data_IF_709146308393
#
_entry.id   IF_709146308393
#
_cell.length_a   1.000
_cell.length_b   1.000
_cell.length_c   1.000
_cell.angle_alpha   90.00
_cell.angle_beta   90.00
_cell.angle_gamma   90.00
#
_symmetry.space_group_name_H-M   'P 1'
#
loop_
_entity.id
_entity.type
_entity.pdbx_description
1 polymer ?
#
# COMPACT_ATOMS: atom_id res chain seq x y z
N UNK A 1 -20.08 -39.99 -9.92
CA UNK A 1 -20.84 -39.02 -9.93
C UNK A 1 -19.25 -37.38 -10.15
N UNK A 2 -19.53 -36.68 -10.80
CA UNK A 2 -18.64 -36.10 -11.04
C UNK A 2 -18.61 -35.00 -10.53
N UNK A 3 -17.38 -34.30 -9.86
CA UNK A 3 -17.14 -33.68 -8.70
C UNK A 3 -17.87 -32.09 -9.05
N UNK A 4 -18.23 -31.40 -8.17
CA UNK A 4 -17.83 -29.92 -8.12
C UNK A 4 -16.97 -29.09 -8.57
N UNK A 5 -16.02 -29.41 -8.81
CA UNK A 5 -14.87 -28.93 -9.59
C UNK A 5 -14.99 -28.79 -10.86
N UNK A 6 -16.08 -29.76 -11.78
CA UNK A 6 -16.18 -30.36 -13.12
C UNK A 6 -17.18 -29.30 -13.62
N UNK A 7 -18.26 -29.00 -12.94
CA UNK A 7 -18.88 -27.97 -13.53
C UNK A 7 -18.80 -26.44 -12.94
N UNK A 8 -17.85 -26.26 -12.02
CA UNK A 8 -16.90 -24.57 -11.96
C UNK A 8 -16.31 -24.51 -13.55
N UNK A 9 -15.72 -25.64 -13.46
CA UNK A 9 -14.47 -25.44 -14.67
C UNK A 9 -15.05 -24.90 -16.08
N UNK A 10 -16.70 -25.94 -16.46
CA UNK A 10 -17.52 -25.96 -16.96
C UNK A 10 -18.41 -24.34 -17.34
N UNK A 11 -18.49 -23.83 -16.59
CA UNK A 11 -19.14 -22.58 -16.63
C UNK A 11 -18.15 -21.50 -16.88
N UNK A 12 -16.94 -21.59 -16.11
CA UNK A 12 -15.97 -20.80 -16.69
C UNK A 12 -15.74 -20.74 -17.94
N UNK A 13 -15.58 -22.11 -18.58
CA UNK A 13 -15.28 -21.95 -20.47
C UNK A 13 -16.41 -21.63 -21.23
N UNK A 14 -17.81 -21.03 -20.68
CA UNK A 14 -18.50 -20.69 -21.19
C UNK A 14 -19.05 -19.16 -21.31
N UNK A 15 -18.49 -18.80 -19.99
CA UNK A 15 -18.34 -17.21 -19.89
C UNK A 15 -17.14 -16.57 -20.76
N UNK A 16 -15.96 -17.08 -20.70
CA UNK A 16 -15.05 -16.63 -21.79
C UNK A 16 -15.44 -16.85 -23.18
N UNK A 17 -16.27 -17.52 -24.15
CA UNK A 17 -16.61 -17.60 -25.37
C UNK A 17 -17.64 -16.75 -25.65
N UNK A 18 -18.35 -15.78 -25.03
CA UNK A 18 -19.10 -14.74 -25.03
C UNK A 18 -19.05 -13.47 -25.45
N UNK A 19 -17.85 -13.04 -25.17
CA UNK A 19 -17.21 -11.70 -25.81
C UNK A 19 -16.26 -11.30 -27.18
N UNK A 20 -16.81 -11.54 -27.80
CA UNK A 20 -15.99 -9.97 -28.85
C UNK A 20 -17.16 -9.78 -29.81
N UNK A 21 -17.13 -8.45 -30.30
CA UNK A 21 -17.71 -7.16 -29.77
C UNK A 21 -18.89 -6.86 -30.90
N UNK A 22 -19.43 -5.92 -30.82
CA UNK A 22 -20.85 -5.43 -31.31
C UNK A 22 -20.72 -3.91 -31.19
N UNK A 23 -21.20 -3.01 -31.85
CA UNK A 23 -20.63 -1.76 -32.08
C UNK A 23 -22.29 -1.14 -31.39
N UNK A 24 -22.18 0.26 -30.92
CA UNK A 24 -23.54 1.56 -31.06
C UNK A 24 -24.59 0.75 -30.00
N UNK A 25 -24.63 1.61 -29.15
CA UNK A 25 -25.77 2.34 -28.86
C UNK A 25 -25.34 3.48 -27.84
N UNK A 26 -25.00 4.80 -27.38
CA UNK A 26 -25.23 5.70 -26.75
C UNK A 26 -26.73 6.30 -26.21
N UNK A 27 -27.41 5.78 -24.88
CA UNK A 27 -28.44 6.07 -24.37
C UNK A 27 -28.10 7.07 -23.34
N UNK A 28 -28.85 8.23 -23.87
CA UNK A 28 -28.95 9.61 -23.29
C UNK A 28 -29.68 9.62 -22.13
N UNK A 29 -28.92 9.77 -20.62
CA UNK A 29 -29.29 10.07 -19.11
C UNK A 29 -29.72 11.60 -19.13
N UNK A 30 -30.60 12.56 -19.37
CA UNK A 30 -30.41 13.87 -19.12
C UNK A 30 -30.29 14.49 -17.29
N UNK A 31 -30.22 15.47 -17.24
CA UNK A 31 -30.32 15.83 -15.49
C UNK A 31 -31.72 16.93 -15.65
N UNK A 32 -32.48 16.99 -15.33
CA UNK A 32 -33.79 17.97 -15.23
C UNK A 32 -32.97 19.46 -14.89
N UNK A 33 -33.56 20.40 -15.49
CA UNK A 33 -33.60 21.66 -15.39
C UNK A 33 -34.97 22.18 -14.53
N UNK A 34 -34.37 23.34 -13.49
CA UNK A 34 -35.11 24.28 -12.88
C UNK A 34 -35.07 24.38 -11.59
N UNK A 35 -34.71 25.76 -11.21
CA UNK A 35 -35.49 26.91 -10.63
C UNK A 35 -34.02 27.80 -9.78
N UNK A 36 -34.68 28.95 -9.77
CA UNK A 36 -34.17 30.14 -9.55
C UNK A 36 -33.10 30.14 -8.08
N UNK A 37 -32.28 31.50 -8.28
CA UNK A 37 -32.14 32.56 -7.78
C UNK A 37 -32.30 32.83 -6.05
N UNK A 38 -30.94 33.40 -6.16
CA UNK A 38 -30.57 34.47 -5.29
C UNK A 38 -29.13 34.68 -4.08
N UNK A 39 -28.63 35.42 -4.00
CA UNK A 39 -27.86 36.40 -3.13
C UNK A 39 -25.82 36.01 -3.63
N UNK A 40 -25.60 36.71 -4.06
CA UNK A 40 -24.07 37.20 -2.80
C UNK A 40 -23.98 38.46 -2.39
N UNK A 41 -23.50 38.60 -1.06
CA UNK A 41 -22.85 39.74 -0.82
C UNK A 41 -21.87 40.11 -0.90
N UNK A 42 -21.63 41.54 -1.34
CA UNK A 42 -20.56 42.75 -1.68
C UNK A 42 -19.54 42.51 -0.11
N UNK A 43 -18.04 42.96 -0.96
CA UNK A 43 -17.77 44.19 -0.05
C UNK A 43 -15.93 43.98 -0.63
N UNK A 44 -15.51 44.77 -1.14
CA UNK A 44 -14.48 46.20 -1.03
C UNK A 44 -13.44 46.08 -0.16
N UNK A 45 -11.81 46.25 -1.46
CA UNK A 45 -11.23 47.23 -1.06
C UNK A 45 -10.17 47.02 -1.82
N UNK A 46 -9.83 48.38 -2.51
CA UNK A 46 -9.21 49.69 -2.59
C UNK A 46 -8.33 49.95 -1.87
N UNK A 47 -6.92 49.86 -2.90
CA UNK A 47 -5.85 50.94 -3.01
C UNK A 47 -6.02 51.88 -3.43
N UNK A 48 -5.76 53.03 -3.27
CA UNK A 48 -5.18 54.42 -4.35
C UNK A 48 -4.18 55.16 -3.25
N UNK A 49 -3.07 55.44 -4.24
CA UNK A 49 -2.21 56.93 -4.41
C UNK A 49 -1.40 57.30 -5.24
N UNK A 50 -1.77 58.37 -5.94
CA UNK A 50 -0.39 58.67 -6.49
C UNK A 50 0.12 60.07 -6.01
N UNK A 51 0.72 60.85 -6.85
CA UNK A 51 1.23 60.96 -8.30
C UNK A 51 2.84 61.53 -8.24
N UNK A 52 2.34 62.48 -9.80
CA UNK A 52 3.37 63.23 -10.43
C UNK A 52 4.87 63.38 -11.23
N UNK A 53 4.46 64.19 -12.21
CA UNK A 53 5.37 64.86 -13.33
C UNK A 53 5.98 64.37 -14.53
N UNK A 54 5.59 64.91 -15.57
CA UNK A 54 5.99 66.14 -16.32
C UNK A 54 7.01 65.31 -17.49
N UNK A 55 6.97 65.60 -18.68
CA UNK A 55 6.65 65.65 -20.08
C UNK A 55 7.87 65.69 -21.01
N UNK A 56 7.63 65.13 -22.07
CA UNK A 56 8.60 65.71 -23.41
C UNK A 56 8.40 65.05 -24.53
N UNK A 57 8.55 65.28 -25.90
CA UNK A 57 8.07 65.23 -27.41
C UNK A 57 6.44 65.19 -28.22
N UNK A 58 6.07 66.05 -28.69
CA UNK A 58 6.24 66.95 -29.92
C UNK A 58 7.08 65.95 -30.67
N UNK A 59 5.85 65.41 -31.58
CA UNK A 59 6.22 64.97 -32.89
C UNK A 59 4.26 65.58 -33.98
N UNK A 60 4.74 66.60 -35.11
CA UNK A 60 3.89 66.65 -35.49
C UNK A 60 2.79 66.07 -36.44
N UNK A 61 1.60 66.50 -36.98
CA UNK A 61 0.98 65.58 -37.94
C UNK A 61 -0.52 66.29 -38.78
N UNK A 62 -0.50 67.59 -38.85
CA UNK A 62 -1.85 67.91 -39.61
C UNK A 62 -2.75 67.14 -40.73
N UNK A 63 -3.50 67.08 -41.01
CA UNK A 63 -4.88 66.49 -41.62
C UNK A 63 -6.10 66.63 -41.28
N UNK A 64 -6.89 67.89 -42.11
CA UNK A 64 -8.08 68.14 -42.14
C UNK A 64 -8.80 67.97 -42.84
N UNK A 65 -9.95 67.21 -42.90
CA UNK A 65 -11.23 67.35 -43.45
C UNK A 65 -11.83 66.14 -44.17
N UNK A 66 -13.08 65.61 -43.65
CA UNK A 66 -14.59 66.04 -44.36
C UNK A 66 -15.40 65.09 -43.82
N UNK A 67 -16.71 65.87 -43.73
CA UNK A 67 -17.95 65.24 -43.41
C UNK A 67 -18.03 64.41 -44.88
N UNK A 68 -18.92 63.12 -44.37
CA UNK A 68 -20.15 62.55 -44.43
C UNK A 68 -20.20 61.27 -44.31
N UNK A 69 -21.49 61.19 -43.84
CA UNK A 69 -22.09 59.37 -43.42
C UNK A 69 -22.39 58.60 -44.10
N UNK A 70 -21.90 57.45 -44.17
CA UNK A 70 -21.96 56.39 -45.00
C UNK A 70 -22.16 55.03 -44.61
N UNK A 71 -23.25 54.67 -43.57
CA UNK A 71 -23.30 53.08 -43.89
C UNK A 71 -22.52 52.12 -44.39
N UNK A 72 -21.57 51.19 -43.66
CA UNK A 72 -20.66 50.16 -43.90
C UNK A 72 -21.48 48.60 -42.99
N UNK A 73 -22.59 48.05 -43.66
CA UNK A 73 -22.55 47.15 -43.75
C UNK A 73 -22.41 46.35 -42.10
N UNK A 74 -23.50 45.71 -41.51
CA UNK A 74 -23.06 44.84 -40.62
C UNK A 74 -22.32 43.19 -40.92
N UNK A 75 -21.20 43.30 -40.64
CA UNK A 75 -20.45 41.64 -40.85
C UNK A 75 -21.40 40.50 -40.65
N UNK A 76 -21.67 39.80 -41.15
CA UNK A 76 -22.70 39.09 -40.42
C UNK A 76 -21.82 37.79 -39.30
N UNK A 77 -22.71 37.60 -38.21
CA UNK A 77 -22.27 37.19 -37.50
C UNK A 77 -21.24 35.50 -37.70
N UNK A 78 -20.34 35.51 -37.06
CA UNK A 78 -19.38 34.37 -36.81
C UNK A 78 -20.24 33.09 -36.62
N UNK A 79 -19.93 32.10 -37.26
CA UNK A 79 -20.97 30.97 -37.40
C UNK A 79 -20.34 29.82 -36.48
N UNK A 80 -21.43 29.27 -35.61
CA UNK A 80 -21.02 28.55 -34.49
C UNK A 80 -20.09 27.80 -34.06
N UNK A 81 -19.30 27.08 -35.59
CA UNK A 81 -18.40 26.18 -35.24
C UNK A 81 -16.98 26.42 -35.24
N UNK A 82 -16.84 27.70 -34.86
CA UNK A 82 -15.63 28.06 -34.99
C UNK A 82 -15.52 28.49 -33.75
N UNK A 83 -16.64 28.90 -32.98
CA UNK A 83 -16.47 28.71 -31.50
C UNK A 83 -16.70 27.01 -30.76
N UNK A 84 -17.27 26.07 -31.60
CA UNK A 84 -17.24 25.08 -31.20
C UNK A 84 -15.19 24.31 -31.84
N UNK A 85 -14.82 24.67 -32.69
CA UNK A 85 -13.82 24.49 -33.05
C UNK A 85 -12.96 24.68 -32.00
N UNK A 86 -12.49 25.91 -31.55
CA UNK A 86 -11.77 26.56 -30.48
C UNK A 86 -12.55 25.85 -29.31
N UNK A 87 -13.44 25.81 -28.99
CA UNK A 87 -13.85 25.09 -27.69
C UNK A 87 -13.46 23.64 -27.81
N UNK A 88 -13.34 22.84 -28.58
CA UNK A 88 -12.54 22.07 -29.10
C UNK A 88 -11.23 21.30 -28.99
N UNK A 89 -10.87 22.66 -29.51
CA UNK A 89 -8.92 22.88 -29.64
C UNK A 89 -8.88 23.47 -28.33
N UNK A 90 -9.75 23.96 -27.75
CA UNK A 90 -9.26 24.38 -26.02
C UNK A 90 -9.40 23.05 -24.63
N UNK A 91 -10.31 22.42 -25.25
CA UNK A 91 -10.41 21.58 -24.64
C UNK A 91 -9.39 20.16 -24.54
N UNK A 92 -9.25 19.95 -25.66
CA UNK A 92 -7.75 19.34 -26.25
C UNK A 92 -6.60 19.72 -25.67
N UNK A 93 -6.39 21.05 -25.22
CA UNK A 93 -5.26 21.43 -24.48
C UNK A 93 -5.18 21.68 -23.86
N UNK A 94 -6.09 21.48 -22.90
CA UNK A 94 -6.18 21.60 -21.09
C UNK A 94 -5.94 20.63 -20.23
N UNK A 95 -6.40 19.39 -20.94
CA UNK A 95 -5.93 17.84 -20.09
C UNK A 95 -4.78 17.19 -20.85
N UNK A 96 -3.45 17.43 -21.36
CA UNK A 96 -2.44 17.21 -21.11
C UNK A 96 -1.70 17.97 -20.20
N UNK A 97 -1.57 17.81 -19.12
CA UNK A 97 -1.18 18.08 -17.51
C UNK A 97 0.10 17.42 -18.06
N UNK A 98 1.28 18.77 -18.31
CA UNK A 98 2.85 18.08 -18.46
C UNK A 98 2.93 17.51 -17.31
N UNK A 99 3.31 15.79 -17.19
CA UNK A 99 3.59 15.29 -16.21
C UNK A 99 5.12 15.36 -15.90
N UNK A 100 5.11 16.20 -14.75
CA UNK A 100 6.43 16.06 -14.03
C UNK A 100 7.48 14.92 -13.86
N UNK A 101 8.44 15.31 -14.59
CA UNK A 101 8.80 13.96 -14.88
C UNK A 101 9.54 13.56 -13.17
N UNK A 102 9.42 11.94 -12.95
CA UNK A 102 9.19 11.59 -12.10
C UNK A 102 11.04 11.01 -11.62
N UNK A 103 10.97 11.38 -10.65
CA UNK A 103 12.72 11.25 -9.81
C UNK A 103 13.52 9.64 -9.44
N UNK A 104 12.95 9.22 -10.14
CA UNK A 104 13.76 7.52 -10.06
C UNK A 104 14.70 6.84 -8.78
N UNK A 105 15.77 8.18 -8.93
CA UNK A 105 16.58 7.96 -8.77
C UNK A 105 16.63 8.18 -7.03
N UNK A 106 15.73 8.87 -6.24
CA UNK A 106 15.44 9.32 -4.88
C UNK A 106 14.01 8.08 -4.68
N UNK A 107 13.32 7.63 -5.53
CA UNK A 107 12.08 6.16 -5.67
C UNK A 107 12.94 4.66 -5.74
N UNK A 108 14.18 4.60 -6.41
CA UNK A 108 14.39 3.45 -6.15
C UNK A 108 15.03 2.36 -5.28
N UNK A 109 15.52 3.60 -4.49
CA UNK A 109 15.56 3.07 -3.12
C UNK A 109 15.01 2.30 -1.95
N UNK A 110 14.09 3.75 -1.97
CA UNK A 110 12.50 2.91 -1.34
C UNK A 110 11.90 1.67 -1.95
N UNK A 111 11.85 1.70 -3.50
CA UNK A 111 11.08 0.75 -3.49
C UNK A 111 11.99 -0.82 -3.39
N UNK A 112 13.23 -0.85 -3.24
CA UNK A 112 14.33 -1.86 -2.51
C UNK A 112 14.02 -1.97 -1.61
N UNK A 113 13.81 -0.93 -0.20
CA UNK A 113 13.27 -0.98 0.68
C UNK A 113 12.47 -2.08 1.15
N UNK A 114 11.38 -1.05 0.35
CA UNK A 114 9.60 -1.79 0.25
C UNK A 114 10.06 -3.51 -0.42
N UNK A 115 10.41 -4.02 -0.90
CA UNK A 115 10.65 -5.13 -1.45
C UNK A 115 11.30 -6.28 -0.25
N UNK A 116 12.33 -5.66 -0.03
CA UNK A 116 12.81 -6.21 1.02
C UNK A 116 12.37 -6.15 2.37
N UNK A 117 11.59 -5.41 2.86
CA UNK A 117 10.48 -5.82 3.65
C UNK A 117 9.75 -6.64 3.61
N UNK A 118 8.46 -6.42 2.34
CA UNK A 118 7.63 -7.80 1.82
C UNK A 118 8.20 -8.85 1.93
N UNK A 119 9.69 -8.89 1.29
CA UNK A 119 10.15 -10.50 1.06
C UNK A 119 10.43 -11.05 2.73
N UNK A 120 10.89 -10.17 3.69
CA UNK A 120 11.48 -10.54 4.86
C UNK A 120 10.13 -11.06 6.04
N UNK A 121 8.71 -9.98 5.60
CA UNK A 121 7.66 -10.38 6.08
C UNK A 121 7.24 -11.73 5.73
N UNK A 122 7.02 -12.20 4.48
CA UNK A 122 6.37 -13.06 3.77
C UNK A 122 7.03 -14.02 3.97
N UNK A 123 8.50 -14.44 4.02
CA UNK A 123 9.23 -15.81 4.09
C UNK A 123 8.61 -16.70 5.32
N UNK A 124 8.62 -16.22 6.25
CA UNK A 124 7.97 -16.86 7.37
C UNK A 124 6.80 -17.82 7.35
N UNK A 125 6.21 -17.49 6.39
CA UNK A 125 4.72 -17.97 6.77
C UNK A 125 4.53 -19.54 5.54
N UNK A 126 5.88 -18.97 4.71
CA UNK A 126 5.90 -20.83 4.12
C UNK A 126 6.73 -21.63 4.77
N UNK A 127 6.98 -21.32 5.86
CA UNK A 127 7.32 -22.79 7.35
C UNK A 127 6.63 -22.28 8.32
N UNK A 128 6.37 -21.01 9.16
CA UNK A 128 5.61 -20.98 10.64
C UNK A 128 4.74 -22.63 10.42
N UNK A 129 3.65 -23.04 10.24
CA UNK A 129 3.25 -24.13 10.54
C UNK A 129 4.38 -25.12 11.02
N UNK A 130 5.40 -25.35 9.62
CA UNK A 130 5.86 -26.90 9.92
C UNK A 130 7.09 -26.11 11.21
N UNK A 131 7.09 -25.26 11.44
CA UNK A 131 8.11 -24.36 12.61
C UNK A 131 7.60 -25.14 13.60
N UNK A 132 6.15 -24.63 13.66
CA UNK A 132 5.71 -24.99 14.99
C UNK A 132 5.78 -26.29 15.50
N UNK A 133 5.20 -26.63 14.33
CA UNK A 133 5.06 -28.52 14.08
C UNK A 133 6.29 -29.17 15.03
N UNK A 134 7.74 -29.01 14.16
CA UNK A 134 8.96 -28.87 14.60
C UNK A 134 8.97 -29.04 16.28
N UNK A 135 9.06 -27.77 16.56
CA UNK A 135 8.99 -27.40 18.10
C UNK A 135 8.21 -27.99 19.18
N UNK A 136 7.03 -28.53 18.71
CA UNK A 136 6.18 -28.84 19.41
C UNK A 136 6.68 -30.11 19.68
N UNK A 137 6.82 -31.15 18.69
CA UNK A 137 7.33 -32.47 18.41
C UNK A 137 8.51 -32.84 19.28
N UNK A 138 9.36 -31.88 19.04
CA UNK A 138 10.64 -31.46 20.21
C UNK A 138 10.54 -31.10 21.41
N UNK A 139 9.49 -30.48 22.14
CA UNK A 139 9.06 -30.46 23.39
C UNK A 139 8.25 -31.98 24.17
N UNK A 140 7.88 -32.62 23.20
CA UNK A 140 6.87 -33.60 23.50
C UNK A 140 7.72 -35.12 23.83
N UNK A 141 8.64 -35.17 24.78
CA UNK A 141 9.14 -36.30 25.35
C UNK A 141 9.73 -36.10 26.81
N UNK A 142 9.47 -36.80 27.53
CA UNK A 142 9.56 -38.10 27.92
C UNK A 142 8.29 -39.28 28.44
N UNK A 143 6.91 -39.06 28.26
CA UNK A 143 5.78 -39.78 28.44
C UNK A 143 5.41 -40.53 27.10
N UNK A 144 5.24 -39.73 25.96
CA UNK A 144 4.69 -40.48 24.83
C UNK A 144 3.14 -40.66 24.75
N UNK A 145 2.81 -39.51 25.21
CA UNK A 145 1.51 -39.28 24.88
C UNK A 145 1.15 -37.59 24.29
N UNK A 146 0.77 -37.66 23.01
CA UNK A 146 0.59 -36.90 22.40
C UNK A 146 -0.46 -35.67 22.68
N UNK A 147 0.08 -34.98 23.45
CA UNK A 147 -1.14 -33.81 24.13
C UNK A 147 -1.79 -32.93 22.97
N UNK A 148 -2.75 -32.53 23.59
CA UNK A 148 -3.63 -31.65 22.63
C UNK A 148 -2.92 -30.31 22.21
N UNK A 149 -1.90 -29.88 22.75
CA UNK A 149 -1.44 -28.92 21.69
C UNK A 149 -0.62 -29.00 20.25
N UNK A 150 -0.25 -30.44 19.66
CA UNK A 150 -0.65 -30.51 18.53
C UNK A 150 -1.91 -29.64 17.85
N UNK A 151 -2.93 -29.87 18.16
CA UNK A 151 -4.38 -29.55 17.79
C UNK A 151 -4.43 -27.77 17.57
N UNK A 152 -3.58 -27.29 18.08
CA UNK A 152 -3.34 -25.65 18.27
C UNK A 152 -2.24 -25.07 17.43
N UNK A 153 -1.85 -25.80 16.57
CA UNK A 153 -0.51 -25.13 15.84
C UNK A 153 -1.10 -23.94 14.87
N UNK A 154 -1.99 -23.92 14.15
CA UNK A 154 -2.78 -22.99 13.63
C UNK A 154 -3.18 -21.72 14.88
N UNK A 155 -3.55 -21.85 16.06
CA UNK A 155 -3.79 -21.07 16.87
C UNK A 155 -2.17 -19.95 17.58
N UNK A 156 -1.21 -21.18 17.40
CA UNK A 156 0.34 -20.49 17.47
C UNK A 156 0.65 -19.56 16.45
N UNK A 157 0.39 -19.91 15.08
CA UNK A 157 0.41 -19.34 13.96
C UNK A 157 -0.05 -17.81 14.23
N UNK A 158 -1.41 -18.25 14.18
CA UNK A 158 -2.63 -16.87 14.03
C UNK A 158 -2.06 -16.07 15.85
N UNK A 159 -1.37 -16.21 16.68
CA UNK A 159 -0.89 -15.56 17.92
C UNK A 159 0.06 -14.94 17.23
N UNK A 160 1.11 -15.55 16.77
CA UNK A 160 2.19 -14.83 16.15
C UNK A 160 2.30 -13.72 15.07
N UNK A 161 1.24 -13.73 13.89
CA UNK A 161 0.63 -13.12 12.88
C UNK A 161 -0.06 -12.19 13.69
N UNK A 162 -0.78 -12.11 14.20
CA UNK A 162 -2.17 -11.16 15.45
C UNK A 162 -0.73 -10.62 16.54
N UNK A 163 0.23 -10.89 16.86
CA UNK A 163 0.97 -9.67 17.92
C UNK A 163 1.71 -9.05 17.24
N UNK A 164 2.10 -9.68 15.73
CA UNK A 164 3.30 -8.68 14.52
C UNK A 164 1.96 -7.52 14.14
N UNK A 165 0.93 -7.91 13.70
CA UNK A 165 -0.22 -6.62 13.54
C UNK A 165 -0.48 -5.82 14.74
N UNK A 166 -1.21 -6.30 15.91
CA UNK A 166 -1.00 -5.21 16.88
C UNK A 166 0.18 -4.51 17.30
N UNK A 167 1.27 -5.11 17.07
CA UNK A 167 2.51 -4.10 17.38
C UNK A 167 2.99 -3.07 16.32
N UNK A 168 2.56 -3.68 15.07
CA UNK A 168 2.96 -2.69 13.97
C UNK A 168 1.75 -1.37 14.28
N UNK A 169 0.46 -1.67 14.41
CA UNK A 169 -0.74 -0.86 14.56
C UNK A 169 -0.05 0.03 15.97
N UNK A 170 0.51 -0.37 17.00
CA UNK A 170 0.06 -0.13 18.11
C UNK A 170 1.88 1.43 18.07
N UNK A 171 2.51 0.94 16.79
CA UNK A 171 3.92 1.93 16.46
C UNK A 171 4.20 2.29 15.32
N UNK A 172 2.80 2.71 14.65
CA UNK A 172 2.60 3.65 13.19
C UNK A 172 2.17 4.91 13.35
N UNK A 173 1.73 5.30 14.63
CA UNK A 173 2.14 6.67 15.37
C UNK A 173 2.84 7.31 15.68
N UNK A 174 3.77 6.40 16.46
CA UNK A 174 5.29 6.35 17.25
C UNK A 174 6.08 6.42 15.84
N UNK A 175 6.18 6.27 14.59
CA UNK A 175 7.16 5.56 13.70
C UNK A 175 6.60 7.36 12.82
N UNK A 176 5.22 7.72 12.85
CA UNK A 176 5.29 8.56 12.39
C UNK A 176 5.98 10.14 12.82
N UNK A 177 5.67 10.51 14.40
CA UNK A 177 6.12 11.41 15.03
C UNK A 177 7.35 11.57 14.72
N UNK A 178 8.22 10.24 15.08
CA UNK A 178 10.00 10.23 15.25
C UNK A 178 10.15 10.30 13.86
N UNK A 179 10.23 10.02 12.84
CA UNK A 179 10.08 10.70 11.30
C UNK A 179 10.01 11.99 11.05
N UNK A 180 8.90 12.54 11.74
CA UNK A 180 8.65 14.13 11.55
C UNK A 180 9.74 14.64 12.51
N UNK A 181 10.19 13.99 13.58
CA UNK A 181 11.27 14.72 14.42
C UNK A 181 12.38 15.07 14.03
N UNK A 182 13.11 13.43 13.87
CA UNK A 182 14.64 13.25 13.76
C UNK A 182 15.11 12.89 12.18
N UNK A 183 14.25 13.23 11.23
CA UNK A 183 14.27 12.72 9.62
C UNK A 183 13.45 11.66 9.46
N UNK A 184 13.15 11.67 8.55
CA UNK A 184 12.61 10.60 6.92
C UNK A 184 13.63 9.27 6.97
N UNK A 185 14.33 9.82 6.26
CA UNK A 185 15.79 9.13 5.93
C UNK A 185 16.12 8.17 7.42
N UNK A 186 16.80 9.15 7.95
CA UNK A 186 17.28 8.40 9.44
C UNK A 186 16.15 7.60 10.28
N UNK A 187 14.78 7.58 10.14
CA UNK A 187 14.09 6.75 11.08
C UNK A 187 13.82 5.51 10.71
N UNK A 188 13.90 5.67 9.25
CA UNK A 188 13.66 4.38 7.75
C UNK A 188 14.88 3.38 8.34
N UNK A 189 15.59 4.44 8.23
CA UNK A 189 16.85 3.22 8.01
C UNK A 189 17.34 2.68 9.40
N UNK A 190 17.44 2.87 10.32
CA UNK A 190 16.89 2.76 12.05
C UNK A 190 16.34 1.44 12.24
N UNK A 191 15.07 1.74 12.08
CA UNK A 191 14.11 1.06 12.44
C UNK A 191 13.81 -0.20 11.53
N UNK A 192 14.29 -0.13 10.28
CA UNK A 192 14.45 -1.00 9.03
C UNK A 192 15.48 -1.93 9.03
N UNK A 193 16.75 -1.32 9.70
CA UNK A 193 17.74 -1.84 10.47
C UNK A 193 17.37 -3.06 11.33
N UNK A 194 16.65 -2.64 12.75
CA UNK A 194 15.96 -3.25 13.29
C UNK A 194 15.34 -4.74 13.35
N UNK A 195 13.91 -4.56 12.19
CA UNK A 195 13.33 -5.09 11.19
C UNK A 195 13.72 -6.79 10.39
N UNK A 196 15.45 -6.29 10.32
CA UNK A 196 15.93 -6.94 9.38
C UNK A 196 16.77 -7.64 10.30
N UNK A 197 17.40 -7.57 11.71
CA UNK A 197 18.11 -8.19 12.85
C UNK A 197 16.70 -9.65 13.40
N UNK A 198 15.61 -8.75 13.27
CA UNK A 198 14.68 -9.84 14.12
C UNK A 198 14.45 -11.07 13.06
N UNK A 199 14.37 -10.79 11.62
CA UNK A 199 14.67 -11.18 10.73
C UNK A 199 15.30 -12.30 10.60
N UNK A 200 16.34 -11.92 10.59
CA UNK A 200 17.71 -13.34 11.10
C UNK A 200 17.23 -13.76 12.36
N UNK A 201 17.16 -13.39 13.21
CA UNK A 201 16.77 -13.83 15.06
C UNK A 201 15.86 -15.16 14.72
N UNK A 202 14.72 -14.94 14.43
CA UNK A 202 13.43 -15.62 13.68
C UNK A 202 13.17 -17.08 13.82
N UNK A 203 14.53 -17.82 13.45
CA UNK A 203 14.53 -18.97 12.93
C UNK A 203 15.33 -20.02 13.82
N UNK A 204 15.61 -19.01 14.74
CA UNK A 204 16.78 -20.02 15.69
C UNK A 204 16.40 -20.42 17.24
N UNK A 205 14.86 -20.14 17.22
CA UNK A 205 14.37 -20.40 18.49
C UNK A 205 14.30 -22.07 18.37
N UNK A 206 13.95 -21.96 19.43
CA UNK A 206 13.36 -24.15 20.00
C UNK A 206 12.18 -23.44 20.47
N UNK A 207 11.84 -22.18 20.78
CA UNK A 207 10.45 -22.39 21.64
C UNK A 207 8.79 -21.82 20.81
N UNK A 208 7.93 -22.24 21.09
CA UNK A 208 6.55 -20.92 20.24
C UNK A 208 7.09 -19.66 20.61
N UNK A 209 7.01 -19.16 21.84
CA UNK A 209 7.14 -18.08 22.56
C UNK A 209 8.67 -17.09 21.85
N UNK A 210 9.53 -17.83 21.39
CA UNK A 210 10.45 -17.58 20.90
C UNK A 210 10.18 -16.90 19.47
N UNK A 211 9.68 -17.08 18.59
CA UNK A 211 8.60 -16.85 17.75
C UNK A 211 7.87 -16.33 17.28
N UNK A 212 6.96 -16.03 18.25
CA UNK A 212 5.76 -15.13 18.76
C UNK A 212 6.33 -13.47 19.11
N UNK A 213 7.64 -13.44 19.79
CA UNK A 213 8.32 -12.70 20.43
C UNK A 213 9.52 -11.52 19.15
N UNK A 214 9.41 -12.57 18.36
CA UNK A 214 10.79 -11.90 17.33
C UNK A 214 9.41 -11.60 16.37
N UNK A 215 8.48 -12.29 15.76
CA UNK A 215 7.07 -11.67 15.28
C UNK A 215 6.91 -10.23 16.05
N UNK A 216 6.71 -10.49 17.19
CA UNK A 216 6.09 -9.12 18.01
C UNK A 216 7.15 -7.78 17.39
N UNK A 217 8.54 -8.25 17.86
CA UNK A 217 9.43 -7.51 17.52
C UNK A 217 9.35 -6.61 15.90
N UNK A 218 9.62 -7.89 15.23
CA UNK A 218 9.19 -7.82 13.79
C UNK A 218 8.21 -6.00 13.34
N UNK A 219 7.36 -6.71 14.23
CA UNK A 219 6.12 -5.09 14.28
C UNK A 219 6.40 -3.91 14.40
N UNK A 220 7.90 -4.03 15.02
CA UNK A 220 8.13 -2.56 15.12
C UNK A 220 8.67 -1.58 14.06
N UNK A 221 8.53 -2.24 13.11
CA UNK A 221 9.03 -1.91 11.36
C UNK A 221 8.73 -0.78 10.94
N UNK A 222 8.91 0.60 10.94
CA UNK A 222 9.25 1.73 10.18
C UNK A 222 8.19 1.93 8.93
N UNK A 223 8.80 0.69 8.13
CA UNK A 223 8.49 0.79 6.45
C UNK A 223 7.29 1.28 6.12
N UNK A 224 6.05 0.43 6.52
CA UNK A 224 4.42 0.67 5.84
C UNK A 224 4.40 2.21 5.90
N UNK A 225 4.81 2.91 7.31
CA UNK A 225 4.65 4.35 7.10
C UNK A 225 5.80 5.21 6.51
N UNK A 226 6.12 5.27 7.03
CA UNK A 226 7.66 6.21 6.58
C UNK A 226 7.67 6.01 5.22
N UNK A 227 7.83 5.14 4.42
CA UNK A 227 8.45 5.16 3.25
C UNK A 227 6.84 5.85 2.35
N UNK A 228 5.71 5.55 2.45
CA UNK A 228 4.20 6.22 1.70
C UNK A 228 4.05 7.80 2.21
N UNK A 229 5.08 8.20 3.15
CA UNK A 229 5.53 9.45 3.29
C UNK A 229 6.04 10.48 2.52
N UNK A 230 7.35 9.50 2.30
CA UNK A 230 8.55 10.11 1.76
C UNK A 230 8.41 9.82 0.28
N UNK A 231 7.54 8.73 -0.27
CA UNK A 231 6.85 9.17 -1.65
C UNK A 231 5.67 9.84 -2.02
N UNK A 232 5.36 10.43 -1.27
CA UNK A 232 3.92 11.43 -1.22
C UNK A 232 5.17 12.84 -1.19
N UNK A 233 6.23 13.23 -0.22
CA UNK A 233 6.57 14.04 -0.18
C UNK A 233 7.61 14.12 -1.44
N UNK A 234 8.16 13.30 -2.64
CA UNK A 234 9.22 13.42 -3.31
C UNK A 234 8.42 13.54 -4.26
N UNK A 235 6.84 13.11 -4.22
CA UNK A 235 5.85 13.13 -6.00
C UNK A 235 5.25 14.19 -6.11
N UNK A 236 4.90 14.86 -6.82
CA UNK A 236 3.87 16.07 -7.22
C UNK A 236 2.42 15.80 -7.78
N UNK A 237 1.36 15.97 -7.36
CA UNK A 237 0.14 15.77 -7.39
C UNK A 237 -0.21 15.12 -8.82
N UNK A 238 0.87 15.78 -10.05
CA UNK A 238 0.45 15.38 -11.53
C UNK A 238 0.89 13.58 -11.41
N UNK A 239 2.66 13.60 -10.89
CA UNK A 239 2.94 12.01 -10.84
C UNK A 239 2.75 11.16 -9.55
N UNK A 240 2.03 11.59 -8.93
CA UNK A 240 1.73 11.04 -7.83
C UNK A 240 0.95 9.46 -7.74
N UNK A 241 0.17 9.53 -8.42
CA UNK A 241 -0.98 8.30 -8.54
C UNK A 241 -0.21 7.14 -9.42
N UNK A 242 0.67 7.62 -10.39
CA UNK A 242 1.22 6.71 -11.24
C UNK A 242 2.65 5.93 -10.21
N UNK A 243 3.11 7.04 -9.25
CA UNK A 243 4.24 6.42 -8.27
C UNK A 243 3.66 5.40 -7.53
N UNK A 244 2.41 5.71 -6.90
CA UNK A 244 1.55 4.72 -5.90
C UNK A 244 1.08 3.79 -6.79
N UNK A 245 0.79 3.46 -7.59
CA UNK A 245 0.33 2.66 -8.60
C UNK A 245 1.50 1.61 -8.35
N UNK A 246 2.51 1.94 -8.86
CA UNK A 246 3.60 1.08 -9.03
C UNK A 246 4.50 0.42 -7.42
N UNK A 247 3.61 1.20 -6.15
CA UNK A 247 3.65 1.03 -4.95
C UNK A 247 3.73 -0.53 -4.76
N UNK A 248 2.08 -1.39 -5.35
CA UNK A 248 1.60 -2.53 -5.33
C UNK A 248 2.69 -3.59 -6.10
N UNK A 249 3.14 -3.55 -7.08
CA UNK A 249 3.45 -4.41 -7.43
C UNK A 249 4.94 -4.55 -7.28
N UNK A 250 5.64 -3.84 -6.35
CA UNK A 250 7.18 -3.80 -6.12
C UNK A 250 6.66 -4.44 -4.70
N UNK A 251 5.75 -4.30 -4.31
CA UNK A 251 5.41 -5.32 -3.10
C UNK A 251 5.17 -6.55 -3.21
N UNK A 252 4.57 -6.82 -4.37
CA UNK A 252 4.67 -8.03 -4.01
C UNK A 252 5.06 -9.04 -5.04
N UNK A 253 6.43 -8.08 -5.81
CA UNK A 253 7.42 -9.05 -6.46
C UNK A 253 8.34 -9.53 -4.86
N UNK A 254 8.56 -8.81 -3.97
CA UNK A 254 8.80 -8.90 -2.56
C UNK A 254 8.04 -10.24 -1.45
N UNK A 255 7.04 -10.32 -2.04
CA UNK A 255 6.02 -11.16 -1.32
C UNK A 255 6.41 -12.62 -2.35
N UNK A 256 6.37 -12.77 -3.56
CA UNK A 256 6.41 -13.68 -3.87
C UNK A 256 8.25 -14.42 -4.01
N UNK A 257 9.09 -13.36 -3.78
CA UNK A 257 10.32 -13.81 -3.23
C UNK A 257 11.09 -14.15 -1.73
N UNK A 258 9.78 -13.53 -1.44
CA UNK A 258 9.91 -14.46 0.66
C UNK A 258 9.35 -15.63 0.41
N UNK A 259 8.00 -15.93 -0.41
CA UNK A 259 7.57 -17.33 -0.34
C UNK A 259 8.42 -18.12 -0.65
N UNK A 260 9.10 -17.67 -2.24
CA UNK A 260 10.40 -18.70 -2.63
C UNK A 260 11.46 -19.14 -1.40
N UNK A 261 12.01 -18.13 -1.36
CA UNK A 261 12.89 -18.24 -0.25
C UNK A 261 12.65 -19.19 1.08
N UNK A 262 11.46 -18.52 1.77
CA UNK A 262 11.15 -19.37 2.97
C UNK A 262 10.65 -21.09 2.70
N UNK A 263 10.38 -21.07 1.22
CA UNK A 263 9.62 -22.39 0.82
C UNK A 263 11.04 -23.40 0.26
N UNK A 264 12.48 -22.89 -0.14
CA UNK A 264 13.11 -23.35 -1.10
C UNK A 264 14.65 -23.66 0.13
N UNK A 265 14.30 -22.63 1.14
CA UNK A 265 15.73 -22.55 1.87
C UNK A 265 15.40 -22.91 3.23
N UNK A 266 14.42 -23.63 3.68
CA UNK A 266 13.50 -24.54 4.88
C UNK A 266 14.82 -26.02 4.59
N UNK A 267 14.95 -26.28 5.95
CA UNK A 267 15.26 -27.77 5.88
C UNK A 267 16.00 -27.92 4.66
N UNK A 268 17.40 -27.23 4.76
CA UNK A 268 18.38 -27.09 4.45
C UNK A 268 19.41 -28.14 4.36
N UNK A 269 19.37 -28.74 5.66
CA UNK A 269 20.34 -29.83 5.92
C UNK A 269 20.46 -31.58 4.78
N UNK A 270 21.07 -31.79 4.26
CA UNK A 270 20.93 -32.94 3.28
C UNK A 270 20.45 -32.77 2.42
N UNK A 271 19.52 -31.63 2.06
CA UNK A 271 18.34 -30.97 0.82
C UNK A 271 19.26 -30.19 -0.49
N UNK A 272 20.17 -29.14 0.63
CA UNK A 272 20.69 -28.19 -0.34
C UNK A 272 22.08 -28.64 -0.46
N UNK A 273 22.70 -28.41 -1.58
CA UNK A 273 23.91 -28.46 -1.48
C UNK A 273 25.12 -27.78 -0.75
N UNK A 274 26.56 -28.08 -0.15
CA UNK A 274 27.55 -27.80 0.50
C UNK A 274 27.56 -26.36 0.85
N UNK A 275 27.10 -25.71 -0.08
CA UNK A 275 27.78 -23.93 -0.17
C UNK A 275 26.80 -23.05 0.20
N UNK A 276 25.41 -24.02 -0.34
CA UNK A 276 24.21 -23.49 0.32
C UNK A 276 23.79 -23.76 2.19
N UNK A 277 24.80 -24.17 2.48
CA UNK A 277 24.71 -24.55 4.38
C UNK A 277 23.49 -26.28 4.19
N UNK A 278 24.08 -27.24 3.25
CA UNK A 278 23.63 -28.29 3.20
C UNK A 278 24.34 -29.54 4.39
N UNK A 279 25.81 -28.79 4.38
CA UNK A 279 26.09 -29.69 5.62
C UNK A 279 26.99 -29.01 6.83
N UNK A 280 26.20 -27.84 6.76
CA UNK A 280 26.34 -26.92 8.02
C UNK A 280 25.51 -27.15 9.21
N UNK A 281 26.09 -28.03 10.69
CA UNK A 281 25.17 -28.40 11.79
C UNK A 281 24.68 -27.56 12.32
N UNK A 282 24.96 -26.29 11.98
CA UNK A 282 23.73 -25.54 12.46
C UNK A 282 22.97 -25.35 12.25
N UNK A 283 22.32 -25.64 10.95
CA UNK A 283 20.82 -25.57 10.39
C UNK A 283 20.59 -27.31 10.24
N UNK A 284 21.51 -28.21 11.33
CA UNK A 284 20.83 -29.09 11.65
C UNK A 284 20.23 -29.05 12.94
N UNK A 285 20.64 -28.24 13.54
CA UNK A 285 20.19 -27.67 15.07
C UNK A 285 18.83 -26.66 14.64
N UNK A 286 18.83 -25.48 13.62
CA UNK A 286 18.19 -24.36 13.47
C UNK A 286 17.69 -24.46 12.00
N UNK A 287 16.62 -25.82 11.47
CA UNK A 287 16.20 -26.11 10.19
C UNK A 287 15.77 -24.61 9.50
N UNK A 288 15.14 -23.56 10.28
CA UNK A 288 14.28 -22.94 9.82
C UNK A 288 15.47 -21.52 10.13
N UNK A 289 16.32 -21.30 10.24
CA UNK A 289 17.56 -20.46 10.55
C UNK A 289 18.14 -20.04 9.45
N UNK A 290 18.33 -20.57 8.15
CA UNK A 290 18.96 -20.16 6.60
C UNK A 290 17.59 -19.28 6.08
N UNK A 291 16.69 -19.24 6.09
CA UNK A 291 15.41 -18.40 5.25
C UNK A 291 15.45 -17.29 5.77
N UNK A 292 16.10 -16.91 7.29
CA UNK A 292 16.45 -15.80 7.81
C UNK A 292 16.93 -14.69 7.26
N UNK A 293 18.54 -15.58 7.17
CA UNK A 293 19.77 -15.32 7.11
C UNK A 293 19.67 -14.85 5.29
N UNK A 294 19.29 -15.66 4.71
CA UNK A 294 18.96 -14.92 3.04
C UNK A 294 18.02 -13.72 2.87
N UNK A 295 17.17 -13.78 3.94
CA UNK A 295 16.34 -12.40 3.58
C UNK A 295 17.15 -11.62 4.65
N UNK A 296 17.47 -11.48 5.67
CA UNK A 296 18.49 -10.84 5.99
C UNK A 296 19.43 -9.79 5.05
N UNK A 297 19.97 -11.25 4.50
CA UNK A 297 21.17 -10.52 3.58
C UNK A 297 20.52 -9.20 2.45
N UNK A 298 19.69 -9.61 1.78
CA UNK A 298 18.93 -8.53 1.02
C UNK A 298 18.30 -7.74 1.51
N UNK A 299 17.71 -7.67 2.92
CA UNK A 299 17.54 -6.45 3.88
C UNK A 299 18.60 -5.50 3.84
N UNK A 300 19.94 -6.01 4.55
CA UNK A 300 21.37 -5.18 4.69
C UNK A 300 21.63 -4.46 3.34
N UNK A 301 21.62 -5.28 2.03
CA UNK A 301 21.95 -4.71 0.81
C UNK A 301 20.77 -3.65 0.36
N UNK A 302 19.72 -3.89 0.88
CA UNK A 302 18.72 -2.55 0.51
C UNK A 302 18.86 -1.55 1.74
N UNK A 303 19.38 -2.01 2.90
CA UNK A 303 19.80 -0.68 3.81
C UNK A 303 20.71 -0.32 3.11
N UNK A 304 22.11 -0.83 2.74
CA UNK A 304 23.14 -0.19 2.59
C UNK A 304 23.16 1.18 1.23
N UNK A 305 22.34 -0.08 0.15
CA UNK A 305 21.54 1.28 -1.09
C UNK A 305 20.85 2.53 -0.33
N UNK A 306 19.92 2.00 0.65
CA UNK A 306 18.66 3.14 0.81
C UNK A 306 19.93 4.16 1.58
N UNK A 307 20.89 3.67 2.34
CA UNK A 307 22.18 4.61 3.15
C UNK A 307 22.53 5.72 2.30
N UNK A 308 23.03 5.21 1.23
CA UNK A 308 23.91 5.83 0.28
C UNK A 308 22.89 7.35 -0.58
N UNK A 309 22.12 6.47 -1.11
CA UNK A 309 21.26 7.07 -2.44
C UNK A 309 20.07 7.68 -1.59
N UNK A 310 19.30 7.40 -0.80
CA UNK A 310 18.13 7.99 -0.36
C UNK A 310 18.59 9.66 0.15
N UNK A 311 17.47 10.56 -0.56
CA UNK A 311 17.75 11.93 0.16
C UNK A 311 16.80 12.32 1.44
N UNK A 312 17.55 13.20 1.80
CA UNK A 312 16.73 13.11 3.20
C UNK A 312 14.98 14.59 2.80
N UNK A 313 13.75 13.66 3.09
CA UNK A 313 13.03 14.47 2.54
C UNK A 313 12.45 15.52 3.66
N UNK A 314 12.55 15.67 4.81
CA UNK A 314 12.10 16.51 5.86
C UNK A 314 12.70 18.41 5.56
N UNK A 315 12.05 18.73 5.28
CA UNK A 315 11.90 20.16 4.65
C UNK A 315 12.64 20.73 5.81
N UNK A 316 14.37 21.37 5.18
CA UNK A 316 14.78 22.40 6.04
C UNK A 316 14.02 23.39 6.85
N UNK A 317 14.06 23.97 8.16
CA UNK A 317 14.02 24.35 8.95
C UNK A 317 13.26 26.17 8.10
N UNK A 318 12.20 26.17 7.51
CA UNK A 318 11.63 27.51 7.08
C UNK A 318 10.98 27.76 8.86
N UNK A 319 11.59 28.58 9.61
CA UNK A 319 11.13 29.30 10.65
C UNK A 319 9.74 30.23 9.55
N UNK A 320 8.67 29.95 10.13
CA UNK A 320 7.18 31.15 9.82
C UNK A 320 6.43 29.88 10.52
N UNK A 321 6.33 30.29 12.20
CA UNK A 321 4.98 30.87 12.55
C UNK A 321 3.60 30.20 12.71
N UNK A 322 3.81 28.74 12.27
CA UNK A 322 2.84 28.06 13.26
C UNK A 322 3.13 27.30 14.56
N UNK A 323 3.47 28.42 15.14
CA UNK A 323 4.29 27.98 16.97
C UNK A 323 2.41 27.87 17.38
N UNK A 324 2.76 26.46 17.89
CA UNK A 324 2.39 25.60 19.59
C UNK A 324 0.80 25.00 18.81
N UNK A 325 0.50 24.61 17.83
CA UNK A 325 -0.44 23.33 17.68
C UNK A 325 0.19 22.13 17.27
N UNK A 326 1.52 21.80 16.74
CA UNK A 326 1.96 20.43 17.03
C UNK A 326 2.45 19.48 17.88
N UNK A 327 2.92 20.39 18.70
CA UNK A 327 3.40 20.17 20.07
C UNK A 327 2.77 19.16 21.08
N UNK A 328 2.92 17.95 20.57
CA UNK A 328 2.30 16.92 21.58
C UNK A 328 1.22 16.29 21.14
N UNK A 329 0.35 16.23 20.43
CA UNK A 329 -0.91 15.73 19.68
C UNK A 329 -0.84 14.31 20.71
N UNK A 330 -1.45 14.08 21.71
CA UNK A 330 -2.00 12.59 23.09
C UNK A 330 -2.44 11.64 21.85
N UNK A 331 -1.96 10.68 21.67
CA UNK A 331 -1.86 9.48 21.48
C UNK A 331 -3.96 8.90 20.81
N UNK A 332 -4.41 9.78 22.00
CA UNK A 332 -6.24 10.11 22.18
C UNK A 332 -6.77 11.23 21.08
N UNK A 333 -5.78 12.18 21.11
CA UNK A 333 -6.44 12.76 19.88
C UNK A 333 -6.18 12.94 18.55
N UNK A 334 -5.05 11.88 17.89
CA UNK A 334 -5.08 11.62 16.75
C UNK A 334 -6.14 10.10 16.91
N UNK A 335 -6.02 9.24 17.81
CA UNK A 335 -7.29 8.57 17.35
C UNK A 335 -8.83 8.88 17.10
N UNK A 336 -9.21 10.08 17.83
CA UNK A 336 -10.51 11.03 17.69
C UNK A 336 -10.35 11.55 16.08
N UNK A 337 -9.15 11.98 16.28
CA UNK A 337 -9.25 12.71 14.63
C UNK A 337 -9.51 11.47 13.70
N UNK A 338 -8.50 10.77 14.13
CA UNK A 338 -8.67 9.20 12.82
C UNK A 338 -10.26 8.86 12.85
N UNK A 339 -10.96 8.95 13.94
CA UNK A 339 -12.51 7.94 13.86
C UNK A 339 -13.74 9.11 13.37
N UNK A 340 -12.83 10.64 13.25
CA UNK A 340 -13.74 11.33 12.14
C UNK A 340 -13.66 11.46 11.51
N UNK A 341 -12.55 10.69 10.60
CA UNK A 341 -12.57 10.86 9.27
C UNK A 341 -13.82 10.26 8.55
N UNK A 342 -14.15 11.11 7.03
CA UNK A 342 -15.94 10.66 6.57
C UNK A 342 -15.55 9.19 6.48
N UNK A 343 -16.46 8.27 6.31
CA UNK A 343 -16.32 6.80 5.85
C UNK A 343 -15.59 5.85 6.45
N UNK A 344 -14.90 6.65 7.18
CA UNK A 344 -13.39 5.48 7.98
C UNK A 344 -14.16 4.42 8.86
N UNK A 345 -15.11 5.07 9.50
CA UNK A 345 -15.56 3.47 10.63
C UNK A 345 -16.80 2.85 9.46
N UNK A 346 -17.21 3.57 8.09
CA UNK A 346 -18.03 2.45 7.67
C UNK A 346 -17.10 1.32 6.84
N UNK A 347 -15.75 1.84 6.34
CA UNK A 347 -15.21 0.84 5.92
C UNK A 347 -14.09 -0.06 6.51
N UNK A 348 -14.12 0.79 8.06
CA UNK A 348 -13.58 -0.60 9.05
C UNK A 348 -14.98 -1.54 9.54
N UNK A 349 -16.14 -1.21 9.45
CA UNK A 349 -17.43 -2.11 9.64
C UNK A 349 -17.47 -2.87 8.56
N UNK A 350 -17.00 -2.52 7.22
CA UNK A 350 -17.26 -3.54 6.23
C UNK A 350 -16.31 -4.61 6.05
N UNK A 351 -14.72 -4.35 6.46
CA UNK A 351 -14.01 -5.02 6.40
C UNK A 351 -13.90 -6.37 8.14
N UNK A 352 -14.42 -5.62 8.76
CA UNK A 352 -14.50 -6.50 9.87
C UNK A 352 -15.58 -7.55 9.76
N UNK A 353 -16.89 -6.72 8.93
CA UNK A 353 -18.10 -7.52 8.56
C UNK A 353 -17.77 -8.95 7.51
N UNK A 354 -16.73 -8.56 6.51
CA UNK A 354 -16.38 -9.62 5.89
C UNK A 354 -15.36 -10.53 6.61
N UNK A 355 -14.75 -10.26 7.58
CA UNK A 355 -13.64 -11.18 7.83
C UNK A 355 -14.81 -12.24 9.11
N UNK A 356 -15.99 -11.63 9.60
CA UNK A 356 -16.72 -12.39 10.50
C UNK A 356 -18.35 -13.09 9.51
N UNK A 357 -18.06 -12.83 8.67
CA UNK A 357 -18.84 -13.90 7.42
C UNK A 357 -18.02 -14.71 7.05
N UNK A 358 -16.61 -14.46 6.53
CA UNK A 358 -15.67 -15.99 6.29
C UNK A 358 -15.59 -16.69 7.59
N UNK A 359 -15.72 -15.96 8.58
CA UNK A 359 -15.26 -16.99 9.53
C UNK A 359 -16.86 -17.79 10.25
N UNK A 360 -17.59 -16.92 10.26
CA UNK A 360 -18.86 -17.88 9.71
C UNK A 360 -19.07 -18.84 9.14
N UNK A 361 -18.87 -18.63 7.74
CA UNK A 361 -18.87 -19.61 6.92
C UNK A 361 -17.79 -20.92 6.88
N UNK A 362 -16.68 -20.86 7.39
CA UNK A 362 -15.32 -21.55 7.90
C UNK A 362 -16.30 -22.55 8.78
N UNK A 363 -16.55 -21.90 10.04
CA UNK A 363 -17.71 -22.34 11.11
C UNK A 363 -18.77 -23.46 10.42
N UNK A 364 -19.25 -22.91 9.94
CA UNK A 364 -20.41 -23.70 8.88
C UNK A 364 -19.97 -24.72 8.24
N UNK A 365 -18.98 -24.53 7.83
CA UNK A 365 -17.94 -25.40 6.43
C UNK A 365 -17.47 -26.56 7.43
N UNK A 366 -17.01 -26.59 8.52
CA UNK A 366 -16.40 -27.46 9.35
C UNK A 366 -17.59 -28.43 10.23
N UNK A 367 -18.88 -27.79 10.79
CA UNK A 367 -19.86 -28.46 11.17
C UNK A 367 -20.26 -29.44 10.12
N UNK A 368 -20.56 -29.41 8.44
CA UNK A 368 -21.01 -29.89 7.66
C UNK A 368 -20.27 -31.09 7.62
N UNK A 369 -18.35 -31.19 7.63
CA UNK A 369 -18.27 -32.33 7.26
C UNK A 369 -18.32 -33.42 8.19
N UNK A 370 -18.48 -33.27 9.62
CA UNK A 370 -18.51 -34.20 10.16
C UNK A 370 -19.99 -34.96 9.94
N UNK A 371 -21.06 -34.54 9.81
CA UNK A 371 -21.69 -34.76 9.33
C UNK A 371 -22.23 -35.13 7.87
N UNK A 372 -21.14 -35.28 7.15
CA UNK A 372 -20.65 -35.56 5.37
C UNK A 372 -19.97 -37.00 5.39
N UNK A 373 -19.28 -37.36 6.59
CA UNK A 373 -18.31 -38.10 6.84
C UNK A 373 -19.03 -39.28 7.63
N UNK A 374 -20.26 -38.93 8.55
CA UNK A 374 -20.74 -39.65 9.09
C UNK A 374 -22.11 -40.68 8.31
N UNK A 375 -22.41 -39.81 7.20
CA UNK A 375 -23.28 -40.31 5.94
C UNK A 375 -22.66 -41.25 5.42
N UNK A 376 -21.68 -40.67 5.39
CA UNK A 376 -20.75 -41.53 3.92
C UNK A 376 -20.63 -43.31 4.97
N UNK A 377 -19.76 -43.03 6.35
CA UNK A 377 -19.94 -43.88 7.00
C UNK A 377 -21.11 -45.40 6.99
N UNK A 378 -21.82 -45.34 5.62
CA UNK A 378 -22.45 -46.95 5.37
C UNK A 378 -22.31 -47.83 4.96
N UNK A 379 -21.94 -49.21 5.76
CA UNK A 379 -21.77 -50.31 5.53
C UNK A 379 -21.19 -50.83 3.91
N UNK A 380 -20.72 -50.48 2.59
CA UNK A 380 -20.31 -51.29 2.13
C UNK A 380 -18.77 -52.12 2.09
N UNK A 381 -18.77 -52.98 2.53
CA UNK A 381 -18.00 -53.98 2.38
C UNK A 381 -18.11 -55.45 3.85
N UNK A 382 -19.14 -56.28 3.56
CA UNK A 382 -19.33 -57.45 4.28
C UNK A 382 -17.50 -57.99 4.30
N UNK A 383 -17.04 -59.08 5.04
CA UNK A 383 -15.91 -59.43 5.22
C UNK A 383 -15.27 -59.95 4.29
#
# INVERSE_FOLDING_TARGET
MPSAQTYFQLELQRTQFREEPSSSRFEEIQPPSGFMNKSQPQIRRQYGCSPTSDPSSIEDGDESALNRPSTQLLKPARSPRTFEARKTALDDTTVRSDQTPVNWKALLPLFMIRTADAMTYTTIFSFIVEYITTILQNQDHPNGALTSDSDKIGLYAGLAEGSFMLTQAAMAPFWARMADRYGRKRSLILGFAGTVLCAAFVGFGGSVGWVIFWRATFGLNPVPVVVRVMITELTDLSNRPFVFSSYSPVFHCGYIMGHLAGGLLSKPYGRLPAFLGGEIELFQKWPYGLPGIATAIFGVLSLIVGQIWLPETKPVNTNHQMGRTSKERSLRELLVEVVKIPHFLTVLYGFCGVCLVNHELEMRGRELQPELIARLRLPLFPA
#
